data_IF_652231974962
#
_entry.id   IF_652231974962
#
_cell.length_a   1.000
_cell.length_b   1.000
_cell.length_c   1.000
_cell.angle_alpha   90.00
_cell.angle_beta   90.00
_cell.angle_gamma   90.00
#
_symmetry.space_group_name_H-M   'P 1'
#
loop_
_entity.id
_entity.type
_entity.pdbx_description
1 polymer ?
#
# COMPACT_ATOMS: atom_id res chain seq x y z
N UNK A 1 69.39 -12.10 -66.18
CA UNK A 1 68.86 -13.30 -64.82
C UNK A 1 68.26 -12.31 -63.75
N UNK A 2 66.97 -11.54 -63.34
CA UNK A 2 66.66 -11.22 -62.60
C UNK A 2 65.19 -11.76 -61.87
N UNK A 3 65.92 -11.98 -60.24
CA UNK A 3 64.73 -12.43 -59.83
C UNK A 3 64.15 -11.73 -59.27
N UNK A 4 62.69 -10.83 -59.49
CA UNK A 4 61.89 -9.93 -58.60
C UNK A 4 61.43 -10.84 -57.90
N UNK A 5 61.32 -10.52 -56.28
CA UNK A 5 60.56 -10.59 -54.91
C UNK A 5 59.48 -10.32 -54.91
N UNK A 6 58.50 -10.61 -54.77
CA UNK A 6 57.34 -9.96 -54.33
C UNK A 6 57.25 -9.93 -52.84
N UNK A 7 56.79 -8.98 -52.12
CA UNK A 7 56.39 -8.74 -50.84
C UNK A 7 55.47 -8.74 -50.78
N UNK A 8 54.39 -9.85 -50.39
CA UNK A 8 53.38 -9.62 -50.18
C UNK A 8 52.45 -9.21 -48.68
N UNK A 9 52.07 -7.74 -48.45
CA UNK A 9 51.70 -7.02 -46.83
C UNK A 9 50.53 -7.50 -47.19
N UNK A 10 50.32 -8.40 -46.28
CA UNK A 10 48.97 -8.58 -45.02
C UNK A 10 48.11 -7.66 -44.42
N UNK A 11 47.74 -7.28 -44.69
CA UNK A 11 46.59 -5.94 -43.54
C UNK A 11 45.98 -7.04 -42.90
N UNK A 12 46.35 -6.61 -41.74
CA UNK A 12 45.44 -7.41 -40.43
C UNK A 12 44.25 -6.34 -40.33
N UNK A 13 43.01 -6.32 -40.81
CA UNK A 13 41.74 -5.92 -40.17
C UNK A 13 41.50 -5.91 -38.81
N UNK A 14 41.44 -5.18 -37.72
CA UNK A 14 41.32 -5.66 -36.51
C UNK A 14 40.24 -4.97 -36.35
N UNK A 15 39.28 -5.82 -36.58
CA UNK A 15 37.52 -5.37 -36.16
C UNK A 15 37.12 -4.98 -34.84
N UNK A 16 37.88 -3.57 -34.68
CA UNK A 16 37.23 -3.31 -32.97
C UNK A 16 35.46 -3.24 -33.02
N UNK A 17 35.21 -4.63 -31.89
CA UNK A 17 34.26 -4.62 -31.29
C UNK A 17 33.89 -2.84 -30.25
N UNK A 18 33.07 -2.34 -30.86
CA UNK A 18 32.63 -1.42 -29.62
C UNK A 18 31.49 -1.90 -29.08
N UNK A 19 31.84 -2.01 -27.54
CA UNK A 19 30.69 -2.61 -26.77
C UNK A 19 30.41 -1.20 -26.31
N UNK A 20 29.27 -1.06 -26.93
CA UNK A 20 28.11 0.39 -26.15
C UNK A 20 27.66 -0.01 -24.93
N UNK A 21 28.19 0.87 -24.02
CA UNK A 21 27.47 0.61 -22.56
C UNK A 21 25.81 0.55 -22.96
N UNK A 22 25.53 -0.18 -22.69
CA UNK A 22 23.72 -0.22 -23.06
C UNK A 22 23.48 0.47 -21.23
N UNK A 23 22.67 1.38 -21.77
CA UNK A 23 22.02 2.24 -20.77
C UNK A 23 21.16 1.06 -19.67
N UNK A 24 21.46 0.51 -19.06
CA UNK A 24 20.38 0.02 -17.79
C UNK A 24 19.59 1.15 -17.67
N UNK A 25 18.09 1.06 -18.17
CA UNK A 25 16.83 1.46 -18.03
C UNK A 25 16.57 0.57 -17.16
N UNK A 26 16.70 1.69 -15.74
CA UNK A 26 16.22 0.91 -14.36
C UNK A 26 14.98 0.62 -14.56
N UNK A 27 14.05 -0.62 -14.49
CA UNK A 27 12.91 -0.85 -15.03
C UNK A 27 11.67 -0.36 -13.35
N UNK A 28 10.95 0.83 -13.92
CA UNK A 28 9.83 1.15 -13.08
C UNK A 28 9.84 0.60 -12.15
N UNK A 29 9.79 0.26 -11.05
CA UNK A 29 8.88 -0.94 -10.04
C UNK A 29 7.50 -0.85 -10.36
N UNK A 30 6.60 -1.84 -10.69
CA UNK A 30 4.78 -1.97 -10.76
C UNK A 30 4.68 -0.94 -9.44
N UNK A 31 3.17 -0.64 -9.32
CA UNK A 31 2.61 -0.06 -8.13
C UNK A 31 2.33 -1.40 -7.31
N UNK A 32 2.14 -2.67 -7.72
CA UNK A 32 2.14 -3.96 -7.00
C UNK A 32 3.19 -4.27 -5.76
N UNK A 33 4.63 -3.70 -6.89
CA UNK A 33 6.20 -4.27 -6.07
C UNK A 33 6.40 -3.08 -4.94
N UNK A 34 5.88 -1.61 -5.49
CA UNK A 34 6.08 -0.53 -4.49
C UNK A 34 5.13 -0.89 -3.43
N UNK A 35 3.80 -1.16 -3.32
CA UNK A 35 3.19 -1.68 -2.03
C UNK A 35 3.40 -2.27 -1.17
N UNK A 36 4.07 -3.38 -1.72
CA UNK A 36 4.86 -4.67 -0.62
C UNK A 36 5.45 -4.09 0.28
N UNK A 37 5.04 -4.42 1.55
CA UNK A 37 5.78 -3.74 2.85
C UNK A 37 4.45 -2.99 3.86
N UNK A 38 4.99 -3.14 4.72
CA UNK A 38 4.49 -2.77 5.89
C UNK A 38 4.39 -0.74 6.08
N UNK A 39 2.85 -0.86 6.13
CA UNK A 39 2.47 0.86 5.95
C UNK A 39 1.86 1.50 7.10
N UNK A 40 2.87 2.20 8.02
CA UNK A 40 2.09 2.28 9.39
C UNK A 40 1.49 3.87 8.69
N UNK A 41 -0.50 3.72 9.73
CA UNK A 41 -0.89 4.70 9.24
C UNK A 41 -0.36 5.84 10.28
N UNK A 42 -0.76 7.51 9.19
CA UNK A 42 -0.24 8.78 10.46
C UNK A 42 -1.35 9.29 10.14
N UNK A 43 -2.55 9.11 9.01
CA UNK A 43 -3.80 9.94 8.96
C UNK A 43 -5.09 8.89 8.45
N UNK A 44 -5.99 8.87 8.98
CA UNK A 44 -7.30 8.45 8.62
C UNK A 44 -8.29 9.72 8.59
N UNK A 45 -8.78 10.19 7.46
CA UNK A 45 -9.85 11.34 7.51
C UNK A 45 -11.37 10.62 6.63
N UNK A 46 -12.15 10.92 7.20
CA UNK A 46 -13.34 11.01 6.26
C UNK A 46 -14.11 12.31 6.48
N UNK A 47 -14.77 12.89 4.67
CA UNK A 47 -15.57 14.51 4.30
C UNK A 47 -16.39 13.88 3.67
N UNK A 48 -17.39 14.86 4.48
CA UNK A 48 -18.77 14.04 3.83
C UNK A 48 -19.59 12.87 4.09
N UNK A 49 -20.49 12.78 3.82
CA UNK A 49 -21.26 11.79 4.29
C UNK A 49 -22.22 11.77 5.65
N UNK A 50 -22.19 10.47 6.20
CA UNK A 50 -23.26 10.60 7.64
C UNK A 50 -22.68 11.42 8.93
N UNK A 51 -20.56 11.59 8.97
CA UNK A 51 -20.23 12.12 9.79
C UNK A 51 -19.83 13.41 9.87
N UNK A 52 -20.39 13.99 8.55
CA UNK A 52 -20.43 15.53 8.74
C UNK A 52 -19.02 16.49 7.63
N UNK A 53 -18.62 17.64 7.74
CA UNK A 53 -17.78 17.78 6.98
C UNK A 53 -16.37 17.31 7.10
N UNK A 54 -15.74 17.21 8.24
CA UNK A 54 -14.60 16.11 8.93
C UNK A 54 -14.68 15.47 9.75
N UNK A 55 -14.43 14.32 9.90
CA UNK A 55 -14.29 13.34 10.74
C UNK A 55 -12.72 12.52 10.41
N UNK A 56 -12.43 12.50 12.14
CA UNK A 56 -11.27 11.85 12.30
C UNK A 56 -11.11 10.02 13.64
N UNK A 57 -12.12 9.55 12.70
CA UNK A 57 -12.15 8.10 13.47
C UNK A 57 -11.20 7.20 14.19
N UNK A 58 -9.90 7.39 14.35
CA UNK A 58 -9.10 6.77 14.69
C UNK A 58 -8.14 8.14 15.69
N UNK A 59 -8.71 9.07 15.77
CA UNK A 59 -8.19 10.61 16.58
C UNK A 59 -7.03 11.30 15.45
N UNK A 60 -6.25 12.25 15.56
CA UNK A 60 -5.14 13.16 15.13
C UNK A 60 -3.97 12.13 14.94
N UNK A 61 -3.71 11.44 15.85
CA UNK A 61 -2.11 10.75 16.01
C UNK A 61 -2.89 9.04 16.05
N UNK A 62 -3.17 8.42 14.93
CA UNK A 62 -3.91 6.69 14.74
C UNK A 62 -2.64 5.97 15.21
N UNK A 63 -2.72 5.10 15.59
CA UNK A 63 -2.30 3.55 15.67
C UNK A 63 -2.12 2.86 14.74
N UNK A 64 -1.75 2.04 14.00
CA UNK A 64 -1.62 0.85 13.28
C UNK A 64 -1.11 1.04 12.37
N UNK A 65 -1.35 -0.32 10.91
CA UNK A 65 -0.77 -0.54 10.00
C UNK A 65 -1.74 -1.16 9.03
N UNK A 66 -1.00 -1.01 7.92
CA UNK A 66 -1.52 -1.70 6.96
C UNK A 66 -0.24 -2.91 6.12
N UNK A 67 -0.48 -4.21 5.91
CA UNK A 67 1.09 -4.90 5.20
C UNK A 67 0.24 -5.15 3.76
N UNK A 68 0.80 -5.40 3.11
CA UNK A 68 0.84 -5.93 1.45
C UNK A 68 1.99 -6.81 1.40
N UNK A 69 1.90 -8.05 1.34
CA UNK A 69 2.58 -9.20 0.97
C UNK A 69 3.04 -9.24 -0.67
N UNK A 70 3.81 -10.01 -0.80
CA UNK A 70 4.41 -10.10 -2.22
C UNK A 70 3.23 -11.43 -2.64
N UNK A 71 2.79 -12.31 -1.58
CA UNK A 71 1.90 -13.27 -2.54
C UNK A 71 0.13 -12.72 -2.90
N UNK A 72 0.33 -11.79 -2.67
CA UNK A 72 -1.15 -10.72 -2.79
C UNK A 72 -2.66 -11.13 -1.46
N UNK A 73 -1.50 -10.94 -0.12
CA UNK A 73 -2.31 -10.77 1.55
C UNK A 73 -2.31 -9.61 1.99
N UNK A 74 -3.46 -9.41 2.59
CA UNK A 74 -3.07 -8.23 3.35
C UNK A 74 -3.82 -8.08 4.93
N UNK A 75 -3.44 -7.23 5.39
CA UNK A 75 -3.40 -7.38 6.88
C UNK A 75 -3.80 -6.00 7.33
N UNK A 76 -4.44 -5.56 8.02
CA UNK A 76 -4.55 -4.18 8.60
C UNK A 76 -4.98 -4.55 10.14
N UNK A 77 -4.58 -3.22 10.77
CA UNK A 77 -5.31 -3.09 12.30
C UNK A 77 -5.08 -1.27 12.52
N UNK A 78 -6.17 -0.51 12.95
CA UNK A 78 -6.00 0.42 12.95
C UNK A 78 -6.39 0.92 14.45
N UNK A 79 -6.73 2.12 15.14
CA UNK A 79 -7.02 2.12 16.35
C UNK A 79 -6.28 3.77 17.14
N UNK A 80 -7.78 4.09 17.88
CA UNK A 80 -7.35 5.23 18.52
C UNK A 80 -5.87 5.27 19.53
N UNK A 81 -5.31 6.62 20.17
CA UNK A 81 -4.52 6.00 21.06
C UNK A 81 -4.97 6.15 22.13
N UNK A 82 -5.99 6.51 22.52
CA UNK A 82 -6.82 6.39 24.05
C UNK A 82 -8.18 5.91 24.26
N UNK A 83 -8.07 4.42 23.62
CA UNK A 83 -9.18 3.61 23.84
C UNK A 83 -9.25 3.28 25.11
N UNK A 84 -10.57 3.28 25.87
CA UNK A 84 -10.73 3.23 27.09
C UNK A 84 -10.01 1.17 27.31
N UNK A 85 -9.83 0.54 28.59
CA UNK A 85 -9.63 0.09 29.19
C UNK A 85 -11.02 -0.52 29.76
N UNK A 86 -10.78 -1.87 29.61
CA UNK A 86 -12.37 -2.20 30.06
C UNK A 86 -12.24 -2.56 31.36
N UNK A 87 -13.07 -1.88 32.64
CA UNK A 87 -12.52 -1.54 34.12
C UNK A 87 -12.71 -3.14 34.59
N UNK A 88 -13.81 -4.12 34.22
CA UNK A 88 -13.90 -5.15 34.37
C UNK A 88 -12.68 -6.41 33.71
N UNK A 89 -11.75 -5.94 33.44
CA UNK A 89 -10.01 -6.42 33.08
C UNK A 89 -11.34 -8.34 32.08
N UNK A 90 -12.26 -8.08 31.94
CA UNK A 90 -12.73 -8.95 30.77
C UNK A 90 -13.63 -8.79 29.45
N UNK A 91 -12.90 -9.00 28.98
CA UNK A 91 -13.63 -8.75 27.17
C UNK A 91 -14.86 -9.31 26.66
N UNK A 92 -15.61 -10.34 27.71
CA UNK A 92 -16.90 -10.43 27.98
C UNK A 92 -17.94 -9.79 28.38
N UNK A 93 -17.02 -8.64 29.25
CA UNK A 93 -18.54 -7.61 29.87
C UNK A 93 -17.81 -6.23 29.83
N UNK A 94 -17.67 -5.67 28.99
CA UNK A 94 -17.40 -4.10 29.30
C UNK A 94 -18.68 -3.58 29.15
N UNK A 95 -18.83 -2.38 29.78
CA UNK A 95 -19.53 -1.37 29.81
C UNK A 95 -20.18 -1.18 28.14
N UNK A 96 -21.65 -0.61 28.36
CA UNK A 96 -21.95 -0.21 26.97
C UNK A 96 -21.31 0.71 26.16
N UNK A 97 -20.50 1.92 27.20
CA UNK A 97 -19.56 2.92 26.58
C UNK A 97 -18.18 2.59 26.23
N UNK A 98 -17.83 1.40 26.68
CA UNK A 98 -16.35 0.75 26.45
C UNK A 98 -16.52 0.29 25.50
N UNK A 99 -17.24 -0.58 25.30
CA UNK A 99 -18.06 -1.36 23.48
C UNK A 99 -18.15 -0.60 22.89
N UNK A 100 -18.95 0.09 22.65
CA UNK A 100 -19.18 1.72 22.06
C UNK A 100 -17.89 2.39 21.58
N UNK A 101 -17.35 3.13 22.66
CA UNK A 101 -15.84 3.58 22.17
C UNK A 101 -14.52 2.38 21.33
N UNK A 102 -14.11 1.35 21.68
CA UNK A 102 -13.87 0.19 21.39
C UNK A 102 -13.87 -0.14 19.91
N UNK A 103 -15.62 -0.64 19.80
CA UNK A 103 -15.98 -0.87 18.35
C UNK A 103 -15.88 0.33 17.84
N UNK A 104 -16.01 1.36 17.56
CA UNK A 104 -15.61 2.83 17.11
C UNK A 104 -14.74 3.17 16.66
N UNK A 105 -13.61 3.03 17.80
CA UNK A 105 -12.52 3.43 17.99
C UNK A 105 -11.15 2.52 17.05
N UNK A 106 -11.79 1.37 16.81
CA UNK A 106 -10.75 0.14 16.63
C UNK A 106 -11.72 -0.28 15.26
N UNK A 107 -10.11 -1.15 14.49
CA UNK A 107 -10.74 -2.15 13.73
C UNK A 107 -9.49 -2.63 12.74
N UNK A 108 -9.73 -4.15 12.75
CA UNK A 108 -8.80 -4.73 12.26
C UNK A 108 -9.54 -5.68 11.43
N UNK A 109 -8.54 -5.70 10.00
CA UNK A 109 -8.87 -7.04 8.87
C UNK A 109 -7.92 -8.17 8.30
N UNK A 110 -7.99 -8.47 7.74
CA UNK A 110 -7.49 -9.54 6.99
C UNK A 110 -8.02 -10.48 5.51
N UNK A 111 -7.42 -10.12 4.68
CA UNK A 111 -7.96 -10.95 3.75
C UNK A 111 -6.85 -11.11 2.23
N UNK A 112 -7.63 -11.16 0.86
CA UNK A 112 -6.57 -10.64 -0.46
C UNK A 112 -6.24 -9.41 -0.88
N UNK A 113 -5.58 -8.82 -1.83
CA UNK A 113 -5.38 -7.73 -2.41
C UNK A 113 -4.87 -8.10 -3.96
N UNK A 114 -5.43 -7.46 -4.66
CA UNK A 114 -4.73 -7.27 -6.57
C UNK A 114 -5.06 -5.80 -6.41
N UNK A 115 -3.62 -5.36 -7.41
CA UNK A 115 -3.71 -4.05 -8.34
C UNK A 115 -4.44 -3.98 -9.67
N UNK A 116 -4.84 -3.04 -10.18
CA UNK A 116 -5.10 -2.61 -11.24
C UNK A 116 -3.94 -1.37 -11.48
N UNK A 117 -2.96 -1.84 -12.28
CA UNK A 117 -1.74 -1.01 -12.22
C UNK A 117 -2.16 0.43 -13.11
N UNK A 118 -3.26 0.16 -14.22
CA UNK A 118 -3.28 1.45 -14.92
C UNK A 118 -4.75 2.50 -14.08
N UNK A 119 -5.21 2.25 -13.87
CA UNK A 119 -6.30 2.45 -12.64
C UNK A 119 -5.84 2.99 -11.11
N UNK A 120 -4.50 2.79 -10.74
CA UNK A 120 -3.82 2.89 -9.84
C UNK A 120 -4.95 2.35 -8.43
N UNK A 121 -5.56 1.18 -8.67
CA UNK A 121 -6.59 0.70 -7.84
C UNK A 121 -6.41 -0.56 -7.05
N UNK A 122 -6.13 -0.37 -6.09
CA UNK A 122 -6.20 -1.86 -4.55
C UNK A 122 -7.99 -2.32 -5.01
N UNK A 123 -8.25 -3.22 -5.41
CA UNK A 123 -9.03 -4.57 -4.89
C UNK A 123 -8.84 -5.57 -3.65
N UNK A 124 -9.49 -4.88 -2.35
CA UNK A 124 -8.89 -6.03 -1.46
C UNK A 124 -10.50 -6.68 -1.26
N UNK A 125 -10.42 -8.26 -1.09
CA UNK A 125 -11.53 -9.08 -0.34
C UNK A 125 -10.94 -9.73 0.79
N UNK A 126 -12.10 -9.07 1.68
CA UNK A 126 -11.83 -9.09 3.17
C UNK A 126 -12.17 -10.50 3.40
N UNK A 127 -11.78 -11.57 3.96
CA UNK A 127 -12.15 -12.85 4.23
C UNK A 127 -12.46 -12.87 5.79
N UNK A 128 -11.67 -11.99 6.92
CA UNK A 128 -12.14 -11.22 8.12
C UNK A 128 -12.15 -9.99 8.41
N UNK A 129 -13.43 -9.31 9.33
CA UNK A 129 -12.94 -8.24 9.91
C UNK A 129 -13.96 -8.05 11.17
N UNK A 130 -13.31 -6.95 11.93
CA UNK A 130 -13.78 -7.03 13.31
C UNK A 130 -15.25 -6.23 13.02
N UNK A 131 -15.29 -5.35 11.89
CA UNK A 131 -16.46 -5.06 11.20
C UNK A 131 -16.95 -5.91 10.28
N UNK A 132 -17.85 -6.81 10.80
CA UNK A 132 -18.38 -7.85 9.66
C UNK A 132 -18.59 -7.22 8.52
N UNK A 133 -19.64 -6.11 7.90
CA UNK A 133 -20.23 -5.47 7.11
C UNK A 133 -19.21 -5.02 6.47
N UNK A 134 -17.96 -4.73 6.78
CA UNK A 134 -17.12 -4.86 5.75
C UNK A 134 -16.35 -6.03 4.52
N UNK A 135 -16.90 -7.41 4.96
CA UNK A 135 -16.64 -8.45 3.95
C UNK A 135 -17.86 -8.81 3.15
N UNK A 136 -18.74 -7.79 2.90
CA UNK A 136 -20.29 -8.53 2.38
C UNK A 136 -19.80 -7.53 0.67
N UNK A 137 -18.78 -6.72 0.75
CA UNK A 137 -18.32 -6.12 -0.66
C UNK A 137 -16.97 -6.25 -1.02
N UNK A 138 -16.19 -6.09 -2.25
CA UNK A 138 -15.07 -5.88 -2.36
C UNK A 138 -14.76 -4.07 -1.60
N UNK A 139 -13.36 -4.17 -1.28
CA UNK A 139 -12.77 -2.90 -0.56
C UNK A 139 -12.03 -2.35 -1.81
N UNK A 140 -12.56 -0.97 -2.38
CA UNK A 140 -11.26 -0.52 -3.23
C UNK A 140 -10.91 1.10 -2.67
N UNK A 141 -9.73 1.33 -3.27
CA UNK A 141 -8.52 1.88 -3.07
C UNK A 141 -8.31 2.46 -4.24
N UNK A 142 -7.98 3.71 -4.41
CA UNK A 142 -7.26 4.35 -5.30
C UNK A 142 -5.98 4.96 -4.65
N UNK A 143 -4.83 4.27 -5.42
CA UNK A 143 -3.44 4.70 -4.92
C UNK A 143 -3.34 6.65 -5.60
N UNK A 144 -3.38 7.35 -4.38
CA UNK A 144 -3.44 9.23 -5.30
C UNK A 144 -1.73 9.25 -5.25
N UNK A 145 -0.59 8.62 -3.98
CA UNK A 145 0.50 9.00 -4.38
C UNK A 145 1.28 7.86 -3.81
N UNK A 146 2.40 7.22 -4.11
CA UNK A 146 3.27 6.38 -3.64
C UNK A 146 4.94 6.42 -3.83
N UNK A 147 5.57 6.84 -3.02
CA UNK A 147 7.04 6.77 -2.85
C UNK A 147 8.14 5.64 -2.17
N UNK A 148 8.91 5.97 -1.93
CA UNK A 148 9.36 4.68 -0.98
C UNK A 148 9.47 4.93 0.18
N UNK A 149 9.06 6.10 0.83
CA UNK A 149 8.39 6.65 2.19
C UNK A 149 7.34 6.96 2.45
N UNK A 150 6.41 7.32 1.36
CA UNK A 150 5.02 7.38 2.14
C UNK A 150 3.85 7.02 0.89
N UNK A 151 2.87 6.58 1.43
CA UNK A 151 1.56 6.11 1.00
C UNK A 151 0.50 6.75 1.15
N UNK A 152 -0.20 7.46 -0.08
CA UNK A 152 -1.26 8.03 0.44
C UNK A 152 -2.72 7.30 -0.58
N UNK A 153 -3.22 7.17 -0.05
CA UNK A 153 -5.45 6.44 -0.97
C UNK A 153 -6.16 6.81 -0.28
N UNK A 154 -7.20 6.91 -1.21
CA UNK A 154 -8.88 7.52 -0.90
C UNK A 154 -9.84 6.05 -1.35
N UNK A 155 -11.27 6.16 -0.85
CA UNK A 155 -11.66 4.81 -1.16
C UNK A 155 -12.42 5.45 -2.02
N UNK A 156 -12.69 5.14 -3.43
CA UNK A 156 -13.75 5.39 -3.78
C UNK A 156 -15.61 5.02 -3.32
N UNK A 157 -15.28 4.50 -2.29
CA UNK A 157 -16.47 3.58 -2.11
C UNK A 157 -16.83 3.69 -0.37
N UNK A 158 -17.67 4.05 0.43
CA UNK A 158 -17.58 4.26 1.55
C UNK A 158 -19.26 4.05 2.17
N UNK A 159 -19.05 2.99 3.30
CA UNK A 159 -20.55 2.53 3.44
C UNK A 159 -21.49 3.69 4.35
N UNK A 160 -20.52 4.62 4.97
CA UNK A 160 -21.32 5.76 5.54
C UNK A 160 -21.33 6.75 4.68
N UNK A 161 -20.94 6.83 3.18
CA UNK A 161 -20.94 8.13 2.55
C UNK A 161 -19.73 8.70 2.62
N UNK A 162 -19.60 10.05 1.39
CA UNK A 162 -18.77 10.28 1.44
C UNK A 162 -17.01 9.74 1.08
N UNK A 163 -16.10 10.90 1.24
CA UNK A 163 -14.67 10.33 1.22
C UNK A 163 -13.62 10.11 2.56
N UNK A 164 -12.96 8.98 2.15
CA UNK A 164 -12.23 8.52 3.05
C UNK A 164 -10.28 8.57 1.97
N UNK A 165 -9.53 9.15 3.13
CA UNK A 165 -8.41 9.69 2.69
C UNK A 165 -7.34 9.06 4.15
N UNK A 166 -6.32 8.05 3.34
CA UNK A 166 -5.32 7.85 4.16
C UNK A 166 -4.22 8.21 4.00
N UNK A 167 -2.89 8.60 4.73
CA UNK A 167 -1.71 8.74 4.48
C UNK A 167 -1.20 7.72 5.58
N UNK A 168 0.18 7.04 4.85
CA UNK A 168 0.49 5.73 5.81
C UNK A 168 2.14 6.32 5.75
N UNK A 169 3.34 6.09 6.17
CA UNK A 169 4.34 6.12 5.97
C UNK A 169 5.03 4.46 6.15
N UNK A 170 6.12 4.00 5.67
CA UNK A 170 6.59 3.00 5.44
C UNK A 170 7.40 2.33 6.76
N UNK A 171 6.83 1.09 7.37
CA UNK A 171 8.21 0.75 8.38
C UNK A 171 9.43 0.96 8.07
N UNK A 172 9.79 1.03 8.95
CA UNK A 172 11.68 0.70 8.77
C UNK A 172 12.00 -0.97 8.85
#
# INVERSE_FOLDING_TARGET
>A
MNRRRVLSISAIIVLGLAVLPGSAVSQQKSLKEQLVGTWMLTSWEQEGGQTGPKFQRFGANPKGFSVFDASGRTYAMFARPDLPKIASNNPSTPTPEEAKAIVGGAIAYYGTYTVDESAKVITMKLESSSFANQTASDQKRTVTSITPTELKMQNTTVLSGGQIYYVYRRAN
#
